data_IF_431008496594
#
_entry.id   IF_431008496594
#
_cell.length_a   1.000
_cell.length_b   1.000
_cell.length_c   1.000
_cell.angle_alpha   90.00
_cell.angle_beta   90.00
_cell.angle_gamma   90.00
#
_symmetry.space_group_name_H-M   'P 1'
#
loop_
_entity.id
_entity.type
_entity.pdbx_description
1 polymer ?
#
# COMPACT_ATOMS: atom_id res chain seq x y z
N UNK A 1 -3.82 13.39 -28.78
CA UNK A 1 -3.41 13.82 -27.70
C UNK A 1 -1.99 12.46 -27.85
N UNK A 2 -0.74 13.02 -26.80
CA UNK A 2 0.45 12.12 -27.56
C UNK A 2 1.13 11.21 -26.08
N UNK A 3 0.92 9.92 -25.74
CA UNK A 3 1.49 9.13 -25.05
C UNK A 3 2.92 9.51 -24.92
N UNK A 4 3.20 9.48 -23.25
CA UNK A 4 4.66 9.95 -22.98
C UNK A 4 5.02 9.60 -21.43
N UNK A 5 5.97 9.77 -21.36
CA UNK A 5 6.87 9.30 -20.45
C UNK A 5 7.45 9.98 -19.18
N UNK A 6 7.08 10.65 -18.21
CA UNK A 6 7.88 11.03 -17.60
C UNK A 6 7.51 11.55 -15.86
N UNK A 7 8.18 12.01 -15.25
CA UNK A 7 7.95 12.16 -13.81
C UNK A 7 6.58 12.39 -13.61
N UNK A 8 5.89 11.83 -12.93
CA UNK A 8 4.49 12.82 -12.51
C UNK A 8 4.38 12.57 -10.71
N UNK A 9 3.57 13.72 -10.10
CA UNK A 9 3.61 13.92 -8.62
C UNK A 9 2.50 13.37 -8.28
N UNK A 10 2.65 11.92 -6.87
CA UNK A 10 1.28 12.23 -6.26
C UNK A 10 0.87 11.69 -5.00
N UNK A 11 0.14 12.24 -4.19
CA UNK A 11 -0.17 12.68 -3.28
C UNK A 11 -0.09 11.27 -1.86
N UNK A 12 0.39 11.02 -1.25
CA UNK A 12 0.44 10.14 0.13
C UNK A 12 0.35 10.79 0.96
N UNK A 13 -0.88 10.59 1.70
CA UNK A 13 -0.98 11.23 3.15
C UNK A 13 -0.34 12.59 3.26
N UNK A 14 -1.06 13.59 2.13
CA UNK A 14 -0.27 14.86 2.24
C UNK A 14 0.76 15.12 2.12
N UNK A 15 1.80 14.34 1.42
CA UNK A 15 2.94 14.56 1.01
C UNK A 15 3.09 14.61 -0.71
N UNK A 16 3.39 14.84 -1.09
CA UNK A 16 4.26 14.97 -2.98
C UNK A 16 5.01 13.69 -3.03
N UNK A 17 4.81 12.51 -4.18
CA UNK A 17 5.75 11.73 -4.33
C UNK A 17 5.67 11.90 -5.56
N UNK A 18 7.27 11.97 -6.26
CA UNK A 18 7.98 11.73 -7.65
C UNK A 18 8.36 10.72 -8.30
N UNK A 19 6.97 10.18 -8.54
CA UNK A 19 7.23 8.99 -9.31
C UNK A 19 7.70 9.23 -11.08
N UNK A 20 9.37 8.66 -11.10
CA UNK A 20 9.57 8.84 -12.31
C UNK A 20 9.15 7.90 -13.17
N UNK A 21 8.94 7.89 -14.69
CA UNK A 21 9.23 7.01 -15.77
C UNK A 21 7.28 6.19 -15.63
N UNK A 22 6.81 7.54 -15.48
CA UNK A 22 4.80 7.40 -15.35
C UNK A 22 4.61 7.91 -16.84
N UNK A 23 3.53 6.46 -17.04
CA UNK A 23 3.01 6.80 -18.56
C UNK A 23 1.78 8.12 -18.50
N UNK A 24 1.55 8.77 -19.05
CA UNK A 24 0.62 9.86 -19.29
C UNK A 24 0.25 10.19 -21.11
N UNK A 25 -0.74 10.54 -21.28
CA UNK A 25 -1.38 11.10 -22.27
C UNK A 25 -0.84 12.94 -22.24
N UNK A 26 -0.06 13.59 -23.32
CA UNK A 26 -0.25 15.01 -23.55
C UNK A 26 -0.93 15.59 -23.70
N UNK A 27 -1.87 16.92 -23.74
CA UNK A 27 -2.45 17.65 -24.54
C UNK A 27 -1.32 18.31 -25.66
N UNK A 28 -1.56 18.81 -27.02
CA UNK A 28 -0.93 19.74 -27.69
C UNK A 28 -1.31 20.75 -27.25
N UNK A 29 -2.05 21.27 -26.17
CA UNK A 29 -2.51 22.53 -26.02
C UNK A 29 -1.93 23.23 -24.44
N UNK A 30 -0.73 22.11 -24.07
CA UNK A 30 -0.10 22.04 -22.72
C UNK A 30 -1.08 22.21 -21.61
N UNK A 31 -1.77 21.70 -21.37
CA UNK A 31 -2.98 21.51 -20.44
C UNK A 31 -2.62 20.15 -19.56
N UNK A 32 -3.37 20.19 -18.05
CA UNK A 32 -2.53 19.24 -17.77
C UNK A 32 -2.63 17.36 -18.10
N UNK A 33 -1.28 16.99 -18.04
CA UNK A 33 -1.34 15.68 -18.43
C UNK A 33 -2.87 14.56 -18.01
N UNK A 34 -2.73 13.98 -18.68
CA UNK A 34 -4.09 13.29 -19.16
C UNK A 34 -4.00 11.20 -18.37
N UNK A 35 -4.32 10.41 -17.22
CA UNK A 35 -3.74 9.32 -17.29
C UNK A 35 -5.29 8.41 -17.76
N UNK A 36 -4.82 7.44 -18.49
CA UNK A 36 -5.37 6.38 -18.68
C UNK A 36 -6.25 5.72 -17.18
N UNK A 37 -7.33 4.88 -17.03
CA UNK A 37 -7.28 4.37 -15.83
C UNK A 37 -6.65 3.54 -15.62
N UNK A 38 -5.50 2.86 -15.71
CA UNK A 38 -4.36 1.52 -15.62
C UNK A 38 -3.40 2.59 -15.29
N UNK A 39 -3.05 3.77 -16.27
CA UNK A 39 -1.60 3.81 -15.93
C UNK A 39 -1.75 5.02 -14.65
N UNK A 40 -3.07 5.66 -14.02
CA UNK A 40 -3.33 6.46 -12.84
C UNK A 40 -3.52 5.34 -11.72
N UNK A 41 -3.72 3.97 -11.94
CA UNK A 41 -3.50 3.22 -11.07
C UNK A 41 -1.86 2.52 -10.45
N UNK A 42 -1.01 2.51 -11.28
CA UNK A 42 0.36 2.26 -11.56
C UNK A 42 1.11 3.50 -11.12
N UNK A 43 0.73 4.61 -11.28
CA UNK A 43 1.68 5.65 -10.61
C UNK A 43 0.97 5.96 -9.01
N UNK A 44 -0.24 5.29 -8.67
CA UNK A 44 -1.02 5.34 -7.08
C UNK A 44 -0.01 4.48 -6.70
N UNK A 45 0.19 3.34 -7.29
CA UNK A 45 0.61 1.52 -6.26
C UNK A 45 2.69 2.17 -6.49
N UNK A 46 3.07 2.86 -7.40
CA UNK A 46 4.33 3.63 -7.21
C UNK A 46 4.92 4.33 -6.31
N UNK A 47 3.63 5.44 -6.12
CA UNK A 47 3.37 6.31 -5.60
C UNK A 47 3.77 5.47 -3.59
N UNK A 48 2.85 4.51 -3.71
CA UNK A 48 3.14 4.12 -2.50
C UNK A 48 3.90 3.10 -2.08
N UNK A 49 4.73 2.45 -3.24
CA UNK A 49 6.00 1.61 -2.69
C UNK A 49 6.92 2.74 -2.53
N UNK A 50 7.67 3.62 -3.27
CA UNK A 50 8.17 4.97 -2.75
C UNK A 50 7.79 5.41 -1.44
N UNK A 51 6.66 5.56 -1.07
CA UNK A 51 6.37 6.27 0.29
C UNK A 51 6.38 5.34 1.63
N UNK A 52 6.36 3.55 1.45
CA UNK A 52 6.44 2.64 1.81
C UNK A 52 8.19 2.63 2.62
N UNK A 53 9.03 2.90 1.50
CA UNK A 53 10.45 2.91 1.30
C UNK A 53 11.09 3.71 1.91
N UNK A 54 10.59 5.25 1.82
CA UNK A 54 11.18 6.33 2.41
C UNK A 54 10.88 6.08 4.07
N UNK A 55 9.82 5.69 4.12
CA UNK A 55 9.80 5.98 5.74
C UNK A 55 9.65 4.41 6.42
N UNK A 56 10.23 3.31 5.57
CA UNK A 56 10.85 1.76 6.21
C UNK A 56 9.62 1.28 6.54
N UNK A 57 8.55 1.00 5.84
CA UNK A 57 7.33 0.44 5.98
C UNK A 57 7.72 -1.15 5.54
N UNK A 58 6.68 -1.86 5.89
CA UNK A 58 6.85 -2.97 5.30
C UNK A 58 5.46 -3.24 3.73
N UNK A 59 6.17 -3.59 2.43
CA UNK A 59 5.76 -3.47 1.64
C UNK A 59 4.55 -4.31 1.59
N UNK A 60 3.85 -4.18 0.31
CA UNK A 60 2.81 -5.42 -0.05
C UNK A 60 3.14 -6.97 0.10
N UNK A 61 3.89 -7.20 -0.29
CA UNK A 61 4.16 -8.57 -0.34
C UNK A 61 4.80 -9.00 0.73
N UNK A 62 5.50 -8.15 1.93
CA UNK A 62 5.82 -8.36 3.12
C UNK A 62 4.85 -8.78 4.20
N UNK A 63 3.16 -7.47 4.04
CA UNK A 63 2.35 -8.05 4.78
C UNK A 63 2.21 -8.81 4.11
N UNK A 64 1.47 -9.38 2.67
CA UNK A 64 0.90 -10.94 2.31
C UNK A 64 2.06 -12.04 2.82
N UNK A 65 3.25 -12.00 3.35
CA UNK A 65 3.89 -13.03 3.83
C UNK A 65 3.78 -13.00 4.77
N UNK A 66 3.27 -12.16 6.06
CA UNK A 66 3.40 -12.25 7.21
C UNK A 66 1.54 -13.05 7.82
N UNK A 67 0.73 -12.66 6.92
CA UNK A 67 -0.63 -13.18 6.74
C UNK A 67 -0.63 -15.08 6.16
N UNK A 68 0.37 -15.10 5.49
CA UNK A 68 0.56 -16.37 4.86
C UNK A 68 1.38 -17.52 6.07
N UNK A 69 2.55 -16.91 6.41
CA UNK A 69 3.11 -17.08 7.53
C UNK A 69 2.19 -18.19 8.18
N UNK A 70 1.31 -17.53 9.04
CA UNK A 70 0.59 -17.85 9.69
C UNK A 70 -1.06 -18.66 9.42
N UNK A 71 -0.84 -18.68 8.02
CA UNK A 71 -2.25 -19.65 7.60
C UNK A 71 -3.80 -19.01 7.16
N UNK A 72 -3.35 -17.49 7.55
CA UNK A 72 -4.76 -16.65 7.73
C UNK A 72 -5.09 -16.40 6.42
N UNK A 73 -6.68 -16.12 6.24
CA UNK A 73 -7.34 -15.54 5.33
C UNK A 73 -6.88 -13.47 5.51
N UNK A 74 -7.52 -13.11 4.62
CA UNK A 74 -7.44 -11.70 4.57
C UNK A 74 -8.53 -11.18 6.03
N UNK A 75 -9.71 -11.81 5.38
CA UNK A 75 -10.93 -11.57 6.58
C UNK A 75 -10.34 -12.11 8.04
N UNK A 76 -9.69 -12.90 8.32
CA UNK A 76 -9.35 -13.33 9.27
C UNK A 76 -8.09 -12.44 9.91
N UNK A 77 -7.59 -11.71 9.63
CA UNK A 77 -6.20 -11.14 9.63
C UNK A 77 -6.92 -10.06 10.21
N UNK A 78 -7.62 -9.58 9.02
CA UNK A 78 -8.27 -7.78 9.81
C UNK A 78 -9.37 -8.13 10.82
N UNK A 79 -10.00 -8.88 10.76
CA UNK A 79 -10.81 -9.24 12.62
C UNK A 79 -9.63 -9.43 13.63
N UNK A 80 -8.87 -10.12 13.83
CA UNK A 80 -7.99 -10.09 14.85
C UNK A 80 -7.09 -8.40 14.69
N UNK A 81 -6.57 -8.09 13.63
CA UNK A 81 -6.54 -6.53 13.92
C UNK A 81 -7.24 -5.32 14.35
N UNK A 82 -8.38 -6.18 13.64
CA UNK A 82 -9.69 -4.83 14.09
C UNK A 82 -9.75 -4.00 13.49
N UNK A 83 -9.26 -4.17 11.60
CA UNK A 83 -9.43 -3.78 10.66
C UNK A 83 -10.80 -3.54 9.43
N UNK A 84 -11.26 -2.43 9.36
CA UNK A 84 -12.11 -2.66 8.22
C UNK A 84 -12.42 -3.17 7.42
N UNK A 85 -13.64 -3.76 6.76
CA UNK A 85 -13.82 -4.77 5.61
C UNK A 85 -12.87 -3.96 4.18
N UNK A 86 -11.93 -4.99 3.75
CA UNK A 86 -10.96 -4.21 2.68
C UNK A 86 -9.90 -3.89 2.93
N UNK A 87 -9.79 -3.18 4.13
CA UNK A 87 -8.80 -2.33 4.53
C UNK A 87 -7.32 -3.39 4.08
N UNK A 88 -7.02 -4.49 4.71
CA UNK A 88 -5.94 -5.11 4.45
C UNK A 88 -5.87 -5.87 3.09
N UNK A 89 -6.86 -5.70 1.94
CA UNK A 89 -6.78 -6.23 0.35
C UNK A 89 -6.23 -5.09 0.36
N UNK A 90 -6.36 -3.65 0.55
CA UNK A 90 -5.70 -2.74 -0.52
C UNK A 90 -4.32 -2.36 0.27
N UNK A 91 -4.12 -2.92 1.11
CA UNK A 91 -2.32 -3.09 1.65
C UNK A 91 -1.89 -3.84 0.77
N UNK A 92 -2.42 -5.47 0.65
CA UNK A 92 -1.89 -6.14 -0.16
C UNK A 92 -1.51 -5.92 -1.80
N UNK A 93 -2.61 -5.18 -2.38
CA UNK A 93 -2.84 -4.68 -3.73
C UNK A 93 -2.35 -3.39 -3.89
N UNK A 94 -1.46 -2.93 -2.75
CA UNK A 94 -0.60 -1.72 -3.39
C UNK A 94 -1.35 -0.41 -3.30
N UNK A 95 -2.90 -0.51 -2.98
CA UNK A 95 -3.67 0.19 -3.61
C UNK A 95 -3.74 1.44 -2.00
N UNK A 96 -3.50 1.14 -0.82
CA UNK A 96 -3.82 1.93 0.28
C UNK A 96 -1.96 2.03 1.03
N UNK A 97 -1.49 2.44 2.19
CA UNK A 97 -0.32 2.04 2.87
C UNK A 97 -1.00 2.62 4.24
N UNK A 98 -0.43 1.31 5.13
CA UNK A 98 -0.79 1.27 6.63
C UNK A 98 -0.24 2.04 7.02
N UNK A 99 -0.71 2.47 8.62
CA UNK A 99 -0.09 3.94 9.56
C UNK A 99 0.76 3.21 10.14
N UNK A 100 1.67 4.32 10.29
CA UNK A 100 2.68 3.45 11.36
C UNK A 100 2.56 2.75 12.30
N UNK A 101 1.44 2.96 13.23
CA UNK A 101 0.96 1.91 14.24
C UNK A 101 1.10 0.57 14.09
N UNK A 102 0.34 0.68 12.75
CA UNK A 102 0.06 -0.85 11.73
C UNK A 102 0.70 -1.58 11.68
N UNK A 103 2.22 -0.69 10.89
CA UNK A 103 2.93 -1.16 10.84
C UNK A 103 4.15 -1.76 11.97
N UNK A 104 3.88 -1.28 12.79
CA UNK A 104 4.61 -2.02 14.31
C UNK A 104 4.08 -2.84 14.50
N UNK A 105 2.39 -3.17 14.80
CA UNK A 105 1.67 -3.92 15.26
C UNK A 105 1.95 -5.40 14.44
N UNK A 106 2.19 -5.35 13.08
CA UNK A 106 2.51 -6.22 11.64
C UNK A 106 3.92 -6.73 12.14
N UNK A 107 4.40 -6.13 12.20
CA UNK A 107 5.95 -6.09 12.49
C UNK A 107 6.41 -7.18 14.21
N UNK A 108 5.11 -6.86 14.79
CA UNK A 108 5.25 -7.66 16.25
C UNK A 108 5.44 -8.77 15.53
N UNK A 109 3.86 -8.85 15.48
CA UNK A 109 3.32 -10.26 14.83
C UNK A 109 4.53 -10.84 13.93
N UNK A 110 4.94 -10.51 13.08
CA UNK A 110 6.29 -11.24 12.82
C UNK A 110 6.84 -11.77 13.78
N UNK A 111 7.50 -10.98 14.35
CA UNK A 111 9.12 -11.52 14.84
C UNK A 111 8.69 -11.83 16.38
N UNK A 112 7.38 -11.41 17.08
CA UNK A 112 7.55 -12.06 18.51
C UNK A 112 6.60 -13.29 18.87
N UNK A 113 7.57 -13.88 19.06
CA UNK A 113 6.41 -15.64 19.15
C UNK A 113 5.77 -15.16 20.57
N UNK A 114 4.61 -16.02 19.95
CA UNK A 114 3.24 -15.83 20.59
C UNK A 114 2.18 -14.81 20.63
N UNK A 115 2.66 -13.82 19.87
CA UNK A 115 2.10 -12.61 19.65
C UNK A 115 0.64 -12.80 18.63
N UNK A 116 0.44 -14.17 17.70
CA UNK A 116 -1.01 -14.62 16.98
C UNK A 116 -1.89 -15.03 18.15
N UNK A 117 -1.52 -16.24 18.96
CA UNK A 117 -1.95 -16.33 19.91
C UNK A 117 -2.24 -15.36 21.10
N UNK A 118 -1.68 -14.34 21.42
CA UNK A 118 -2.18 -13.41 22.59
C UNK A 118 -3.30 -12.82 21.78
N UNK A 119 -3.16 -12.29 20.77
CA UNK A 119 -4.47 -11.57 19.81
C UNK A 119 -5.72 -12.40 19.59
N UNK A 120 -5.40 -13.47 19.26
CA UNK A 120 -6.68 -14.47 18.79
C UNK A 120 -7.08 -15.26 21.10
N UNK A 121 -6.25 -14.73 21.83
CA UNK A 121 -7.21 -14.99 23.30
C UNK A 121 -7.92 -13.71 23.75
N UNK A 122 -7.59 -12.31 23.15
CA UNK A 122 -7.57 -10.96 23.74
C UNK A 122 -8.35 -10.10 22.44
N UNK A 123 -8.66 -10.95 21.07
CA UNK A 123 -9.48 -10.52 20.06
C UNK A 123 -11.42 -10.64 20.41
N UNK A 124 -12.13 -9.62 20.74
CA UNK A 124 -13.79 -9.56 21.11
C UNK A 124 -14.32 -10.33 20.30
#
# INVERSE_FOLDING_TARGET
>A
MKEKRGRLTFPINGEALHVPDSTYLACPRGHEPVLRLDDARRLREHAIDLYRSKYRLLSSEEIRSIRQRFGLTQGELARLLRLGQNTLSRWEAGRNVQTAAMDVLLRLLRDVPGGLEYLRKHAA
#
